data_IF_562712452912
#
_entry.id   IF_562712452912
#
_cell.length_a   1.000
_cell.length_b   1.000
_cell.length_c   1.000
_cell.angle_alpha   90.00
_cell.angle_beta   90.00
_cell.angle_gamma   90.00
#
_symmetry.space_group_name_H-M   'P 1'
#
loop_
_entity.id
_entity.type
_entity.pdbx_description
1 polymer ?
#
# COMPACT_ATOMS: atom_id res chain seq x y z
N UNK A 1 52.75 -47.10 15.53
CA UNK A 1 52.86 -46.42 14.32
C UNK A 1 51.69 -46.92 14.07
N UNK A 2 50.14 -45.70 13.54
CA UNK A 2 50.00 -44.57 13.27
C UNK A 2 48.45 -44.22 13.37
N UNK A 3 48.56 -43.10 14.28
CA UNK A 3 47.54 -42.10 14.74
C UNK A 3 46.20 -42.10 13.55
N UNK A 4 44.83 -41.36 14.70
CA UNK A 4 43.59 -41.53 13.51
C UNK A 4 43.52 -40.29 13.07
N UNK A 5 43.37 -40.06 11.49
CA UNK A 5 43.15 -38.80 10.87
C UNK A 5 42.01 -38.17 10.79
N UNK A 6 42.50 -36.89 11.89
CA UNK A 6 41.78 -35.65 11.89
C UNK A 6 41.57 -34.93 10.68
N UNK A 7 40.44 -34.66 10.14
CA UNK A 7 39.66 -33.57 9.04
C UNK A 7 40.30 -32.19 9.85
N UNK A 8 40.69 -31.09 9.20
CA UNK A 8 40.52 -30.34 9.50
C UNK A 8 39.55 -29.44 9.19
N UNK A 9 38.85 -28.82 10.02
CA UNK A 9 38.05 -27.89 9.77
C UNK A 9 38.32 -26.75 9.54
N UNK A 10 37.40 -26.72 8.46
CA UNK A 10 37.25 -25.67 7.37
C UNK A 10 36.63 -24.58 8.16
N UNK A 11 37.62 -23.57 9.16
CA UNK A 11 37.14 -22.30 9.73
C UNK A 11 36.85 -21.16 8.70
N UNK A 12 35.35 -21.07 8.09
CA UNK A 12 34.89 -20.20 7.53
C UNK A 12 34.72 -18.81 8.48
N UNK A 13 36.02 -17.91 9.00
CA UNK A 13 35.75 -17.15 10.02
C UNK A 13 36.93 -16.20 9.10
N UNK A 14 36.44 -15.78 8.20
CA UNK A 14 37.06 -14.25 8.01
C UNK A 14 35.77 -13.01 7.97
N UNK A 15 36.27 -12.66 9.25
CA UNK A 15 35.37 -11.43 9.62
C UNK A 15 35.08 -10.34 8.78
N UNK A 16 34.63 -9.74 8.74
CA UNK A 16 33.76 -8.63 8.22
C UNK A 16 34.58 -7.27 9.13
N UNK A 17 36.29 -7.03 8.62
CA UNK A 17 37.18 -6.10 8.87
C UNK A 17 36.97 -4.71 8.37
N UNK A 18 36.22 -4.03 9.42
CA UNK A 18 35.34 -2.87 9.13
C UNK A 18 36.70 -1.84 8.86
N UNK A 19 36.90 -1.46 7.81
CA UNK A 19 38.11 -0.57 7.45
C UNK A 19 37.42 0.73 7.19
N UNK A 20 37.88 1.58 8.12
CA UNK A 20 36.80 3.41 8.12
C UNK A 20 37.66 4.18 6.70
N UNK A 21 38.76 3.54 6.43
CA UNK A 21 39.65 4.30 6.00
C UNK A 21 39.28 3.99 3.98
N UNK A 22 38.17 3.21 3.67
CA UNK A 22 37.43 2.69 2.58
C UNK A 22 36.39 3.09 2.44
N UNK A 23 35.72 4.19 3.13
CA UNK A 23 34.49 4.85 3.21
C UNK A 23 34.49 5.50 2.24
N UNK A 24 35.29 6.36 1.29
CA UNK A 24 35.49 7.39 0.04
C UNK A 24 34.98 6.02 -0.78
N UNK A 25 35.00 5.28 -1.34
CA UNK A 25 34.65 3.91 -2.45
C UNK A 25 33.43 3.99 -2.39
N UNK A 26 32.62 3.76 -0.99
CA UNK A 26 30.92 3.42 -1.04
C UNK A 26 30.22 5.08 -1.20
N UNK A 27 31.04 6.30 -1.01
CA UNK A 27 29.82 7.62 -1.82
C UNK A 27 30.46 7.85 -3.05
N UNK A 28 31.80 7.41 -3.43
CA UNK A 28 31.76 7.25 -4.87
C UNK A 28 30.34 6.58 -5.90
N UNK A 29 30.15 5.06 -5.38
CA UNK A 29 29.37 4.29 -5.78
C UNK A 29 27.71 5.40 -5.44
N UNK A 30 27.97 5.85 -4.32
CA UNK A 30 26.25 6.27 -4.03
C UNK A 30 26.38 8.10 -5.02
N UNK A 31 27.51 8.79 -5.48
CA UNK A 31 27.21 9.40 -5.88
C UNK A 31 26.17 10.23 -7.04
N UNK A 32 26.20 9.15 -8.13
CA UNK A 32 25.48 9.21 -9.22
C UNK A 32 24.14 8.89 -8.89
N UNK A 33 23.64 8.43 -8.10
CA UNK A 33 22.09 8.61 -7.41
C UNK A 33 21.74 9.78 -6.41
N UNK A 34 22.54 10.16 -5.83
CA UNK A 34 22.32 11.18 -4.62
C UNK A 34 22.19 12.36 -5.64
N UNK A 35 23.28 12.61 -6.80
CA UNK A 35 22.95 13.78 -7.97
C UNK A 35 22.25 13.61 -8.81
N UNK A 36 21.28 12.59 -9.24
CA UNK A 36 19.50 11.99 -9.79
C UNK A 36 18.83 12.55 -8.67
N UNK A 37 19.04 11.87 -7.49
CA UNK A 37 18.22 12.56 -6.71
C UNK A 37 18.09 14.09 -6.36
N UNK A 38 19.43 14.23 -5.99
CA UNK A 38 19.15 15.73 -5.65
C UNK A 38 18.52 16.94 -6.96
N UNK A 39 19.06 16.60 -8.42
CA UNK A 39 18.39 17.19 -9.57
C UNK A 39 16.88 17.03 -9.52
N UNK A 40 16.65 15.47 -9.46
CA UNK A 40 14.97 15.74 -10.43
C UNK A 40 13.97 15.46 -9.38
N UNK A 41 14.66 14.99 -7.44
CA UNK A 41 13.90 15.34 -6.98
C UNK A 41 13.75 16.25 -5.88
N UNK A 42 14.74 16.57 -5.04
CA UNK A 42 15.25 17.20 -4.49
C UNK A 42 14.86 18.76 -4.85
N UNK A 43 15.96 18.94 -5.92
CA UNK A 43 15.57 20.28 -6.50
C UNK A 43 14.28 20.67 -7.35
N UNK A 44 13.14 19.68 -7.43
CA UNK A 44 12.34 19.81 -8.24
C UNK A 44 10.75 20.47 -6.53
N UNK A 45 11.02 19.90 -5.33
CA UNK A 45 10.50 19.77 -4.38
C UNK A 45 10.93 21.14 -4.20
N UNK A 46 12.02 21.56 -3.56
CA UNK A 46 12.27 23.07 -3.11
C UNK A 46 11.53 24.03 -4.31
N UNK A 47 11.96 24.07 -5.73
CA UNK A 47 11.28 24.97 -6.60
C UNK A 47 9.63 24.98 -6.53
N UNK A 48 8.85 24.10 -6.14
CA UNK A 48 8.08 23.91 -6.15
C UNK A 48 7.23 25.01 -4.74
N UNK A 49 8.18 24.60 -3.69
CA UNK A 49 7.87 25.36 -2.32
C UNK A 49 8.48 26.82 -2.28
N UNK A 50 9.86 27.03 -3.16
CA UNK A 50 9.34 28.60 -3.65
C UNK A 50 8.45 29.35 -4.54
N UNK A 51 7.86 28.55 -5.45
CA UNK A 51 6.81 28.61 -6.29
C UNK A 51 5.38 28.75 -5.37
N UNK A 52 5.24 28.11 -4.34
CA UNK A 52 4.08 28.34 -3.47
C UNK A 52 3.64 29.51 -2.99
N UNK A 53 4.81 30.75 -2.79
CA UNK A 53 4.55 32.07 -2.48
C UNK A 53 4.57 33.02 -3.50
N UNK A 54 4.72 32.50 -4.76
CA UNK A 54 4.79 33.16 -6.06
C UNK A 54 2.98 33.30 -6.36
N UNK A 55 3.11 34.36 -7.44
CA UNK A 55 1.76 34.19 -8.02
C UNK A 55 1.59 33.77 -9.74
N UNK A 56 2.05 32.36 -9.98
CA UNK A 56 2.24 31.85 -11.13
C UNK A 56 0.89 31.48 -11.56
N UNK A 57 1.01 31.55 -13.18
CA UNK A 57 -0.05 31.52 -13.96
C UNK A 57 0.52 30.81 -15.30
N UNK A 58 -0.65 30.95 -16.32
CA UNK A 58 0.05 30.21 -17.30
C UNK A 58 0.60 31.32 -18.08
N UNK A 59 0.37 32.37 -18.24
CA UNK A 59 1.42 33.71 -18.65
C UNK A 59 3.02 33.79 -18.15
N UNK A 60 3.11 33.08 -17.08
CA UNK A 60 4.58 32.75 -16.62
C UNK A 60 4.24 33.67 -14.80
N UNK A 61 5.61 33.68 -14.27
CA UNK A 61 5.70 34.50 -12.82
C UNK A 61 5.42 35.84 -13.15
N UNK A 62 4.54 36.39 -12.38
CA UNK A 62 3.39 37.55 -11.63
C UNK A 62 4.15 38.56 -11.07
N UNK A 63 4.67 37.79 -9.87
CA UNK A 63 5.70 38.79 -9.23
C UNK A 63 5.48 37.26 -7.41
N UNK A 64 5.95 37.66 -6.28
CA UNK A 64 6.09 37.46 -5.43
C UNK A 64 5.10 37.70 -4.33
N UNK A 65 4.33 36.68 -3.73
CA UNK A 65 2.94 37.37 -2.93
C UNK A 65 3.48 36.79 -1.61
N UNK A 66 4.08 36.06 -1.21
CA UNK A 66 4.48 35.74 0.50
C UNK A 66 3.39 34.24 0.54
N UNK A 67 2.61 34.87 1.01
CA UNK A 67 1.51 33.48 1.89
C UNK A 67 0.23 34.06 1.75
N UNK A 68 -0.69 34.45 0.53
CA UNK A 68 -1.55 35.12 -0.14
C UNK A 68 -2.31 33.62 -0.79
N UNK A 69 -1.33 32.98 -1.14
CA UNK A 69 -1.98 31.82 -1.53
C UNK A 69 -2.32 30.85 -1.00
N UNK A 70 -1.54 30.71 0.49
CA UNK A 70 -2.19 29.86 1.74
C UNK A 70 -3.71 30.34 2.26
N UNK A 71 -3.45 31.85 2.50
CA UNK A 71 -5.10 32.39 2.89
C UNK A 71 -6.27 32.39 1.86
N UNK A 72 -5.96 32.50 0.50
CA UNK A 72 -6.88 31.92 -0.18
C UNK A 72 -7.23 30.43 -0.01
N UNK A 73 -6.41 29.26 -0.27
CA UNK A 73 -6.45 28.47 -0.10
C UNK A 73 -7.24 27.96 1.04
N UNK A 74 -7.08 28.40 2.41
CA UNK A 74 -7.52 27.88 3.42
C UNK A 74 -9.36 28.73 3.80
N UNK A 75 -9.70 29.54 2.61
CA UNK A 75 -11.15 29.94 2.66
C UNK A 75 -11.67 29.95 1.53
N UNK A 76 -11.27 28.63 0.61
CA UNK A 76 -11.86 28.12 -0.28
C UNK A 76 -12.30 26.71 0.12
N UNK A 77 -13.72 26.67 -0.13
CA UNK A 77 -14.74 25.56 0.69
C UNK A 77 -14.35 23.98 -0.81
N UNK A 78 -13.81 24.65 -1.55
CA UNK A 78 -13.59 23.45 -2.48
C UNK A 78 -12.17 22.90 -2.31
N UNK A 79 -10.78 23.32 -1.45
CA UNK A 79 -9.94 22.84 -1.40
C UNK A 79 -10.26 21.94 0.26
N UNK A 80 -11.44 22.41 1.27
CA UNK A 80 -11.78 22.05 2.90
C UNK A 80 -12.47 20.36 2.19
N UNK A 81 -13.47 20.33 1.18
CA UNK A 81 -14.18 19.42 0.25
C UNK A 81 -13.10 18.38 0.01
N UNK A 82 -11.94 18.93 -1.08
CA UNK A 82 -10.90 17.66 -1.19
C UNK A 82 -10.26 17.03 -0.19
N UNK A 83 -9.53 17.93 0.98
CA UNK A 83 -8.92 17.61 1.92
C UNK A 83 -9.82 16.40 2.82
N UNK A 84 -11.35 16.61 3.21
CA UNK A 84 -12.19 15.73 3.47
C UNK A 84 -12.25 14.53 3.15
N UNK A 85 -11.97 14.42 1.42
CA UNK A 85 -12.31 13.38 0.85
C UNK A 85 -11.15 12.36 1.15
N UNK A 86 -9.91 13.40 0.92
CA UNK A 86 -8.59 12.65 1.20
C UNK A 86 -8.09 12.00 2.33
N UNK A 87 -8.97 12.28 3.31
CA UNK A 87 -9.17 11.91 4.48
C UNK A 87 -9.42 10.85 5.05
N UNK A 88 -10.77 11.11 4.09
CA UNK A 88 -12.10 10.03 4.29
C UNK A 88 -11.33 8.75 3.40
N UNK A 89 -10.26 8.71 2.56
CA UNK A 89 -10.01 7.79 1.96
C UNK A 89 -8.77 7.16 2.56
N UNK A 90 -8.01 7.78 3.50
CA UNK A 90 -6.51 7.80 4.69
C UNK A 90 -7.17 7.08 5.70
N UNK A 91 -8.30 7.48 5.92
CA UNK A 91 -8.77 6.89 7.26
C UNK A 91 -9.84 5.26 6.85
N UNK A 92 -9.83 5.38 5.70
CA UNK A 92 -10.93 3.82 4.91
C UNK A 92 -9.65 2.84 4.86
N UNK A 93 -9.21 3.11 3.38
CA UNK A 93 -8.97 2.41 2.20
C UNK A 93 -7.63 2.22 3.34
N UNK A 94 -6.60 3.06 3.93
CA UNK A 94 -5.13 2.63 4.51
C UNK A 94 -5.68 0.93 5.64
N UNK A 95 -6.41 1.42 6.57
CA UNK A 95 -6.16 0.32 7.36
C UNK A 95 -7.43 -1.07 6.79
N UNK A 96 -8.27 -0.67 5.81
CA UNK A 96 -8.80 -1.79 5.19
C UNK A 96 -8.00 -2.59 4.48
N UNK A 97 -7.46 -2.13 3.56
CA UNK A 97 -5.91 -3.01 3.09
C UNK A 97 -4.98 -3.46 3.74
N UNK A 98 -4.75 -3.06 5.12
CA UNK A 98 -3.93 -3.49 6.01
C UNK A 98 -4.70 -4.77 6.82
N UNK A 99 -5.72 -4.71 7.16
CA UNK A 99 -6.78 -5.44 7.44
C UNK A 99 -7.14 -7.00 6.20
N UNK A 100 -7.26 -6.24 4.89
CA UNK A 100 -7.51 -7.11 4.22
C UNK A 100 -6.36 -8.21 3.72
N UNK A 101 -5.35 -7.72 3.77
CA UNK A 101 -3.81 -7.87 3.39
C UNK A 101 -3.40 -8.95 4.62
N UNK A 102 -3.72 -9.17 5.47
CA UNK A 102 -3.06 -9.14 7.04
C UNK A 102 -4.00 -10.71 6.64
N UNK A 103 -5.21 -10.42 6.07
CA UNK A 103 -6.36 -11.63 6.51
C UNK A 103 -6.23 -12.44 5.22
N UNK A 104 -5.45 -12.54 3.99
CA UNK A 104 -5.30 -12.94 3.05
C UNK A 104 -4.09 -13.32 3.42
N UNK A 105 -3.23 -12.91 4.16
CA UNK A 105 -1.59 -13.62 4.31
C UNK A 105 -1.53 -14.62 5.43
N UNK A 106 -2.62 -14.21 6.15
CA UNK A 106 -2.83 -15.21 7.15
C UNK A 106 -3.50 -17.08 6.91
N UNK A 107 -4.27 -16.40 5.71
CA UNK A 107 -4.87 -17.43 5.17
C UNK A 107 -4.09 -18.28 3.86
N UNK A 108 -2.93 -17.84 3.38
CA UNK A 108 -2.20 -18.15 2.52
C UNK A 108 -0.86 -18.73 3.62
N UNK A 109 -0.73 -18.18 4.84
CA UNK A 109 0.33 -18.88 5.54
C UNK A 109 0.09 -20.04 5.33
N UNK A 110 -1.00 -20.81 5.51
CA UNK A 110 -1.59 -22.63 6.32
C UNK A 110 -0.83 -23.21 4.68
N UNK A 111 -0.83 -24.19 5.52
CA UNK A 111 -0.39 -25.83 4.15
C UNK A 111 -1.78 -25.79 3.62
N UNK A 112 -2.08 -25.04 2.27
CA UNK A 112 -3.34 -25.18 0.99
C UNK A 112 -2.98 -25.80 0.25
N UNK A 113 -3.86 -26.46 -0.42
CA UNK A 113 -3.08 -26.85 -1.99
C UNK A 113 -3.44 -25.70 -2.34
N UNK A 114 -2.66 -25.52 -3.67
CA UNK A 114 -2.73 -24.10 -5.16
C UNK A 114 -2.19 -22.93 -4.10
N UNK A 115 -1.59 -22.47 -3.16
CA UNK A 115 -0.90 -21.61 -2.50
C UNK A 115 -0.72 -20.52 -3.74
N UNK A 116 -0.01 -20.82 -4.63
CA UNK A 116 0.90 -20.33 -5.91
C UNK A 116 -0.16 -19.74 -6.73
N UNK A 117 -1.29 -20.52 -6.94
CA UNK A 117 -1.99 -20.06 -7.82
C UNK A 117 -3.44 -18.97 -7.25
N UNK A 118 -3.69 -18.88 -5.74
CA UNK A 118 -4.16 -18.41 -5.10
C UNK A 118 -3.11 -16.86 -5.24
N UNK A 119 -2.12 -17.13 -4.73
CA UNK A 119 -1.05 -15.73 -4.59
C UNK A 119 -1.12 -15.19 -6.04
N UNK A 120 -1.39 -16.20 -7.17
CA UNK A 120 -1.28 -15.41 -8.63
C UNK A 120 -2.55 -14.23 -8.71
N UNK A 121 -3.28 -15.24 -8.35
CA UNK A 121 -4.82 -14.77 -8.71
C UNK A 121 -5.28 -13.27 -7.84
N UNK A 122 -4.87 -12.99 -6.60
CA UNK A 122 -4.65 -11.71 -5.37
C UNK A 122 -3.74 -11.11 -5.69
N UNK A 123 -3.11 -11.42 -6.77
CA UNK A 123 -1.37 -10.65 -7.02
C UNK A 123 -1.90 -10.16 -8.30
N UNK A 124 -2.41 -10.39 -8.88
CA UNK A 124 -3.05 -10.13 -10.77
C UNK A 124 -3.51 -8.78 -10.91
N UNK A 125 -4.03 -7.99 -10.03
CA UNK A 125 -4.93 -6.53 -9.65
C UNK A 125 -3.44 -5.58 -10.00
N UNK A 126 -2.45 -6.31 -8.85
CA UNK A 126 -0.95 -5.38 -8.39
C UNK A 126 -0.45 -4.54 -9.94
N UNK A 127 0.04 -5.26 -11.12
CA UNK A 127 0.03 -5.42 -12.75
C UNK A 127 -0.75 -4.88 -13.40
N UNK A 128 -1.71 -4.44 -13.24
CA UNK A 128 -2.65 -4.09 -14.21
C UNK A 128 -2.52 -2.38 -14.31
N UNK A 129 -2.93 -1.58 -15.45
CA UNK A 129 -2.67 -0.71 -15.55
C UNK A 129 -3.69 0.01 -14.75
N UNK A 130 -3.88 1.44 -13.78
CA UNK A 130 -4.65 2.03 -13.37
C UNK A 130 -5.92 1.81 -13.94
N UNK A 131 -5.53 2.80 -14.78
CA UNK A 131 -6.28 3.53 -15.77
C UNK A 131 -7.40 2.64 -16.86
N UNK A 132 -7.02 0.97 -16.71
CA UNK A 132 -7.95 0.00 -17.49
C UNK A 132 -8.63 -0.61 -16.44
N UNK A 133 -8.00 -0.63 -15.43
CA UNK A 133 -8.61 -1.07 -14.23
C UNK A 133 -9.80 -0.17 -13.66
N UNK A 134 -10.04 0.95 -13.62
CA UNK A 134 -10.72 2.00 -13.37
C UNK A 134 -12.25 2.51 -14.25
N UNK A 135 -11.68 1.91 -16.01
CA UNK A 135 -12.69 1.78 -16.97
C UNK A 135 -13.59 0.56 -16.36
N UNK A 136 -13.01 -0.36 -16.17
CA UNK A 136 -13.66 -1.76 -16.55
C UNK A 136 -14.37 -1.78 -15.20
N UNK A 137 -14.28 -1.08 -13.97
CA UNK A 137 -15.03 -0.93 -12.75
C UNK A 137 -15.98 0.09 -13.19
N UNK A 138 -15.77 1.23 -13.81
CA UNK A 138 -16.76 1.89 -14.40
C UNK A 138 -17.91 1.78 -15.18
N UNK A 139 -17.12 0.68 -16.25
CA UNK A 139 -18.29 -0.31 -16.57
C UNK A 139 -19.02 -1.12 -15.69
N UNK A 140 -18.63 -2.12 -14.87
CA UNK A 140 -19.45 -2.82 -13.88
C UNK A 140 -20.35 -2.15 -12.96
N UNK A 141 -19.71 -1.27 -12.16
CA UNK A 141 -20.36 -0.16 -11.42
C UNK A 141 -21.68 1.04 -12.70
N UNK A 142 -21.81 0.92 -13.37
CA UNK A 142 -22.32 1.67 -13.93
C UNK A 142 -24.01 1.45 -13.79
N UNK A 143 -25.19 2.27 -13.83
CA UNK A 143 -26.22 2.32 -13.65
C UNK A 143 -26.94 1.38 -14.56
N UNK A 144 -26.31 0.44 -15.75
CA UNK A 144 -27.31 -0.39 -16.60
C UNK A 144 -25.92 -1.41 -16.42
N UNK A 145 -24.99 -1.77 -16.07
CA UNK A 145 -23.71 -2.21 -15.76
C UNK A 145 -24.54 -3.65 -15.11
N UNK A 146 -23.77 -5.16 -15.24
CA UNK A 146 -23.68 -5.80 -14.64
C UNK A 146 -23.62 -6.77 -13.43
N UNK A 147 -23.17 -5.61 -12.37
CA UNK A 147 -23.75 -5.97 -11.11
C UNK A 147 -25.20 -4.92 -11.03
N UNK A 148 -25.66 -3.72 -11.46
CA UNK A 148 -27.02 -3.11 -11.61
C UNK A 148 -28.03 -4.39 -11.71
N UNK A 149 -27.83 -5.16 -13.16
CA UNK A 149 -28.30 -6.23 -13.61
C UNK A 149 -28.58 -7.45 -12.39
N UNK A 150 -27.59 -8.00 -11.96
CA UNK A 150 -27.27 -8.71 -10.75
C UNK A 150 -28.43 -8.27 -9.63
N UNK A 151 -28.55 -7.21 -9.11
CA UNK A 151 -29.12 -6.89 -8.48
C UNK A 151 -30.59 -6.62 -8.55
N UNK A 152 -31.25 -6.34 -10.10
CA UNK A 152 -32.19 -6.23 -10.14
C UNK A 152 -32.60 -7.85 -10.59
N UNK A 153 -32.04 -8.49 -10.84
CA UNK A 153 -32.60 -10.15 -10.70
C UNK A 153 -32.48 -10.67 -9.58
N UNK A 154 -32.04 -10.72 -8.24
CA UNK A 154 -32.14 -10.86 -6.93
C UNK A 154 -33.10 -10.34 -6.65
N UNK A 155 -33.40 -8.91 -6.71
CA UNK A 155 -34.50 -8.47 -6.08
C UNK A 155 -35.78 -9.54 -6.92
N UNK A 156 -35.86 -9.43 -8.42
CA UNK A 156 -36.98 -10.04 -8.99
C UNK A 156 -36.98 -11.62 -8.07
N UNK A 157 -36.26 -12.16 -7.41
CA UNK A 157 -36.02 -13.87 -7.15
C UNK A 157 -37.11 -13.38 -5.81
N UNK A 158 -36.52 -12.63 -5.25
CA UNK A 158 -36.66 -12.46 -3.78
C UNK A 158 -38.03 -11.48 -3.85
N UNK A 159 -38.39 -10.68 -4.23
CA UNK A 159 -39.74 -10.09 -4.40
C UNK A 159 -39.34 -9.20 -3.86
N UNK A 160 -38.49 -8.46 -3.18
CA UNK A 160 -37.77 -7.65 -2.49
C UNK A 160 -37.31 -6.51 -3.19
N UNK A 161 -38.41 -4.95 -3.07
CA UNK A 161 -37.98 -3.47 -4.13
C UNK A 161 -36.42 -3.30 -3.67
N UNK A 162 -35.28 -4.16 -4.01
CA UNK A 162 -33.83 -3.38 -4.12
C UNK A 162 -33.81 -2.76 -5.51
N UNK A 163 -33.26 -1.53 -5.33
CA UNK A 163 -32.21 -0.86 -6.22
C UNK A 163 -31.01 -0.70 -6.03
N UNK A 164 -30.51 -0.43 -7.33
CA UNK A 164 -29.01 -0.62 -7.22
C UNK A 164 -28.46 0.39 -7.03
N UNK A 165 -27.44 1.13 -5.69
CA UNK A 165 -27.02 2.18 -5.54
C UNK A 165 -26.56 3.17 -6.79
N UNK A 166 -26.84 4.39 -7.45
CA UNK A 166 -26.15 4.93 -8.07
C UNK A 166 -24.24 4.96 -7.61
N UNK A 167 -23.27 3.94 -7.96
CA UNK A 167 -22.02 3.94 -7.32
C UNK A 167 -21.47 5.18 -8.42
N UNK A 168 -21.61 5.46 -9.73
CA UNK A 168 -20.99 6.71 -9.97
C UNK A 168 -21.13 8.02 -9.88
N UNK A 169 -22.74 8.69 -9.74
CA UNK A 169 -23.00 9.95 -9.89
C UNK A 169 -23.60 9.57 -7.90
N UNK A 170 -23.81 9.28 -7.89
CA UNK A 170 -24.07 9.66 -6.29
C UNK A 170 -22.66 10.07 -5.18
N UNK A 171 -23.04 11.34 -4.55
CA UNK A 171 -21.87 11.69 -3.61
C UNK A 171 -22.22 10.75 -2.37
N UNK A 172 -22.80 9.42 -1.81
CA UNK A 172 -22.70 8.74 -1.44
C UNK A 172 -21.96 7.68 -1.50
N UNK A 173 -22.03 7.01 -2.71
CA UNK A 173 -21.26 5.73 -2.91
C UNK A 173 -20.07 5.79 -3.86
N UNK A 174 -20.05 7.14 -4.61
CA UNK A 174 -18.69 7.55 -5.81
C UNK A 174 -17.51 6.53 -4.85
N UNK A 175 -17.33 7.48 -3.51
CA UNK A 175 -16.39 7.35 -2.58
C UNK A 175 -15.82 5.97 -2.59
N UNK A 176 -17.08 4.83 -2.15
CA UNK A 176 -17.14 3.76 -1.77
C UNK A 176 -16.49 2.70 -3.57
N UNK A 177 -17.04 3.33 -4.07
CA UNK A 177 -16.90 3.01 -5.23
C UNK A 177 -14.79 2.83 -5.86
N UNK A 178 -14.92 3.93 -5.49
CA UNK A 178 -12.89 4.21 -5.47
C UNK A 178 -12.44 3.62 -4.34
N UNK A 179 -13.09 3.40 -3.07
CA UNK A 179 -12.55 2.47 -1.74
C UNK A 179 -12.17 1.01 -2.83
N UNK A 180 -13.36 0.60 -3.61
CA UNK A 180 -13.04 -0.86 -3.95
C UNK A 180 -12.70 -1.13 -4.55
N UNK A 181 -12.69 -0.42 -5.74
CA UNK A 181 -11.22 -0.66 -6.77
C UNK A 181 -9.67 -0.34 -6.27
N UNK A 182 -9.71 0.83 -5.44
CA UNK A 182 -8.23 0.55 -4.54
C UNK A 182 -7.99 -0.65 -4.06
N UNK A 183 -8.73 -0.88 -2.66
CA UNK A 183 -8.59 -2.59 -2.16
C UNK A 183 -8.53 -3.39 -3.53
N UNK A 184 -9.16 -3.66 -4.25
CA UNK A 184 -9.18 -4.71 -5.19
C UNK A 184 -7.68 -4.51 -5.81
N UNK A 185 -7.05 -3.32 -6.39
CA UNK A 185 -5.84 -3.19 -6.45
C UNK A 185 -4.72 -3.69 -5.77
N UNK A 186 -4.98 -3.55 -4.87
CA UNK A 186 -3.62 -3.27 -4.27
C UNK A 186 -3.68 -4.33 -2.81
N UNK A 187 -4.51 -4.92 -2.44
CA UNK A 187 -4.51 -5.77 -1.64
C UNK A 187 -3.73 -6.79 -1.40
N UNK A 188 -3.46 -7.14 -2.75
CA UNK A 188 -2.43 -8.44 -3.12
C UNK A 188 -1.22 -8.03 -2.85
N UNK A 189 -0.58 -6.67 -2.90
CA UNK A 189 0.86 -6.30 -2.59
C UNK A 189 0.67 -6.18 -1.15
N UNK A 190 -0.21 -5.66 -0.27
CA UNK A 190 -0.14 -5.47 1.08
C UNK A 190 0.18 -7.57 1.65
N UNK A 191 -0.53 -8.50 0.96
CA UNK A 191 -0.65 -9.26 1.47
C UNK A 191 0.46 -10.57 1.12
N UNK A 192 1.28 -9.87 0.05
CA UNK A 192 2.22 -10.36 -0.36
C UNK A 192 3.45 -10.12 0.83
N UNK A 193 3.31 -8.81 0.83
CA UNK A 193 4.83 -8.66 1.88
C UNK A 193 4.25 -9.15 3.30
N UNK A 194 2.85 -9.01 3.92
CA UNK A 194 2.82 -9.96 5.09
C UNK A 194 3.14 -11.09 5.12
N UNK A 195 2.81 -11.90 4.21
CA UNK A 195 3.11 -13.34 4.01
C UNK A 195 4.69 -13.73 4.21
N UNK A 196 5.36 -12.54 3.84
CA UNK A 196 7.05 -13.08 3.54
C UNK A 196 7.33 -12.47 5.29
N UNK A 197 6.80 -11.82 6.12
CA UNK A 197 7.20 -11.32 7.43
C UNK A 197 6.37 -12.64 7.94
N UNK A 198 5.46 -12.99 7.87
CA UNK A 198 4.54 -14.25 8.48
C UNK A 198 5.82 -15.25 8.38
N UNK A 199 6.53 -15.64 7.05
CA UNK A 199 7.03 -16.96 7.03
C UNK A 199 8.53 -16.62 7.43
N UNK A 200 8.88 -15.17 7.73
CA UNK A 200 10.05 -14.94 8.62
C UNK A 200 9.89 -15.15 10.25
N UNK A 201 8.82 -15.14 10.89
CA UNK A 201 8.53 -15.60 12.33
C UNK A 201 8.97 -17.12 12.59
N UNK A 202 9.90 -17.35 13.57
CA UNK A 202 10.88 -18.61 13.96
C UNK A 202 8.81 -19.49 14.61
N UNK A 203 9.12 -20.53 14.16
CA UNK A 203 8.61 -21.79 14.13
C UNK A 203 8.14 -21.94 16.19
N UNK A 204 9.41 -21.85 16.71
CA UNK A 204 9.75 -21.93 18.30
C UNK A 204 9.10 -21.08 18.87
N UNK A 205 8.74 -19.73 18.44
CA UNK A 205 7.77 -18.84 19.69
C UNK A 205 6.30 -19.36 19.62
N UNK A 206 5.75 -20.33 18.40
CA UNK A 206 4.52 -20.58 18.44
C UNK A 206 4.24 -22.09 19.04
N UNK A 207 5.60 -22.36 19.15
CA UNK A 207 5.53 -24.04 20.34
C UNK A 207 5.66 -23.60 21.30
N UNK A 208 6.52 -22.43 21.52
CA UNK A 208 6.70 -22.07 23.17
C UNK A 208 5.33 -21.64 23.66
N UNK A 209 4.20 -20.75 22.76
CA UNK A 209 3.45 -20.31 23.29
C UNK A 209 2.07 -21.55 23.48
N UNK A 210 2.48 -22.34 22.41
CA UNK A 210 1.33 -23.91 22.70
C UNK A 210 1.76 -24.54 23.97
N UNK A 211 3.25 -24.87 24.22
CA UNK A 211 2.99 -24.98 25.19
C UNK A 211 2.59 -24.11 26.92
N UNK A 212 2.72 -23.07 26.77
CA UNK A 212 1.99 -22.63 27.98
C UNK A 212 0.42 -21.99 27.58
N UNK A 213 -0.03 -22.92 26.43
CA UNK A 213 -1.33 -23.06 26.95
C UNK A 213 -2.29 -22.05 25.74
N UNK A 214 -1.66 -21.14 25.32
CA UNK A 214 -2.00 -20.12 24.12
C UNK A 214 -3.28 -20.54 22.92
N UNK A 215 -4.25 -20.10 23.16
CA UNK A 215 -5.12 -19.84 22.15
C UNK A 215 -4.32 -19.53 20.53
N UNK A 216 -5.51 -19.49 19.29
CA UNK A 216 -4.83 -19.31 18.37
C UNK A 216 -5.00 -17.71 18.38
N UNK A 217 -5.96 -16.82 18.86
CA UNK A 217 -5.97 -15.57 18.96
C UNK A 217 -4.88 -15.00 19.83
N UNK A 218 -4.56 -15.61 20.89
CA UNK A 218 -3.58 -15.37 22.20
C UNK A 218 -2.02 -15.53 20.66
N UNK A 219 -2.34 -16.27 20.31
CA UNK A 219 -0.82 -16.72 19.22
C UNK A 219 -0.38 -15.56 18.23
N UNK A 220 -1.73 -15.46 17.69
CA UNK A 220 -2.00 -14.07 16.77
C UNK A 220 -1.62 -12.46 17.27
N UNK A 221 -2.25 -12.22 18.74
CA UNK A 221 -2.30 -10.84 19.22
C UNK A 221 -0.47 -10.83 19.88
N UNK A 222 0.08 -11.78 20.59
CA UNK A 222 0.92 -12.04 21.28
C UNK A 222 2.18 -12.38 20.95
N UNK A 223 2.57 -12.87 19.71
CA UNK A 223 3.60 -13.66 19.08
C UNK A 223 3.68 -13.15 17.57
N UNK A 224 3.05 -13.13 17.15
CA UNK A 224 2.45 -13.14 15.49
C UNK A 224 2.46 -11.29 15.09
N UNK A 225 1.85 -10.45 16.07
CA UNK A 225 1.63 -8.74 15.72
C UNK A 225 2.61 -8.08 16.35
N UNK A 226 3.56 -8.59 17.24
CA UNK A 226 4.42 -8.24 17.76
C UNK A 226 5.42 -8.06 17.11
N UNK A 227 5.90 -9.26 16.49
CA UNK A 227 6.81 -9.90 15.69
C UNK A 227 6.71 -9.45 13.89
N UNK A 228 5.75 -9.33 13.48
CA UNK A 228 5.57 -8.66 12.12
C UNK A 228 5.42 -6.64 12.07
N UNK A 229 5.25 -6.47 13.60
CA UNK A 229 4.70 -5.08 13.71
C UNK A 229 5.93 -4.01 12.43
N UNK A 230 7.54 -4.28 12.72
CA UNK A 230 8.21 -3.55 11.33
C UNK A 230 7.43 -3.50 9.98
N UNK A 231 6.74 -4.54 9.29
CA UNK A 231 6.46 -4.99 8.32
C UNK A 231 4.98 -4.04 8.21
N UNK A 232 4.02 -4.00 9.20
CA UNK A 232 2.75 -3.00 9.26
C UNK A 232 3.40 -2.10 9.69
N UNK A 233 4.25 -1.49 10.66
CA UNK A 233 4.91 -0.16 10.61
C UNK A 233 4.84 0.18 8.45
N UNK A 234 5.62 -0.24 8.29
CA UNK A 234 6.39 0.31 6.93
C UNK A 234 4.94 0.16 5.97
N UNK A 235 4.30 -1.07 5.87
CA UNK A 235 2.94 -0.68 5.30
C UNK A 235 1.78 0.11 5.07
N UNK A 236 2.22 0.77 6.49
CA UNK A 236 0.92 2.04 6.78
C UNK A 236 1.64 3.10 5.92
N UNK A 237 3.18 3.18 6.23
CA UNK A 237 3.50 4.33 5.43
C UNK A 237 3.27 4.77 4.18
N UNK A 238 4.11 3.50 3.80
CA UNK A 238 3.88 3.16 1.99
C UNK A 238 2.04 3.73 1.52
N UNK A 239 1.42 2.70 2.39
CA UNK A 239 -0.39 2.75 1.92
C UNK A 239 -0.39 4.03 2.62
N UNK A 240 0.02 4.71 3.60
CA UNK A 240 -0.64 6.65 3.46
C UNK A 240 -0.14 7.15 2.46
N UNK A 241 1.08 7.00 2.33
CA UNK A 241 2.17 7.75 1.16
C UNK A 241 0.52 7.79 -0.50
N UNK A 242 0.32 6.87 -0.91
CA UNK A 242 -0.51 6.02 -1.81
C UNK A 242 -1.76 6.52 -1.87
N UNK A 243 -2.61 6.74 -0.62
CA UNK A 243 -3.95 7.45 -0.43
C UNK A 243 -3.83 8.96 -0.61
N UNK A 244 -2.39 9.77 -0.03
CA UNK A 244 -2.20 11.13 -0.13
C UNK A 244 -2.23 11.12 -1.61
N UNK A 245 -1.58 10.57 -2.43
CA UNK A 245 -1.35 10.43 -3.77
C UNK A 245 -2.79 10.13 -4.93
N UNK A 246 -3.80 10.05 -4.25
CA UNK A 246 -4.71 8.89 -5.31
C UNK A 246 -5.89 10.34 -5.52
N UNK A 247 -5.75 10.00 -7.20
CA UNK A 247 -6.25 10.91 -8.04
C UNK A 247 -6.57 10.29 -9.30
N UNK A 248 -6.20 9.31 -9.95
CA UNK A 248 -6.60 8.39 -11.32
C UNK A 248 -7.46 7.82 -11.08
N UNK A 249 -8.27 7.60 -9.92
CA UNK A 249 -9.09 6.49 -9.65
C UNK A 249 -10.28 7.48 -10.02
N UNK A 250 -10.31 8.43 -8.92
CA UNK A 250 -11.79 9.19 -9.06
C UNK A 250 -11.66 10.25 -9.94
N UNK A 251 -11.10 10.01 -10.85
CA UNK A 251 -10.36 11.23 -12.25
C UNK A 251 -11.17 10.05 -13.35
N UNK A 252 -10.94 9.22 -13.71
CA UNK A 252 -11.13 8.07 -14.99
C UNK A 252 -12.83 7.55 -14.70
N UNK A 253 -13.18 7.26 -13.04
CA UNK A 253 -14.38 6.95 -12.70
C UNK A 253 -15.63 7.88 -12.77
#
# INVERSE_FOLDING_TARGET
MSQPTSQPATSFRRAFRWRPDQQWEAYLFLLPSLIGFGIFVFLAVVMSLGLSFADWGLTGLKGFVGLKNYQALWRDPVFWQAFRNTAFFIVTVVPLQLAFGMILALALNQSIRGKNLYRLIYFMPVVTVIVAGAIVFRLLLSNNGPLADLTYWFANLTGLPITPPNWLNSTKYSKWAVVMLTLWKNVGFTMVIYLAALQGVPQELYDAAETDGANGWQRFRNVTVPMISPTTFFLLILQMIGAFQLFTEPFVM
#
